data_IF_818578703318
#
_entry.id   IF_818578703318
#
_cell.length_a   1.000
_cell.length_b   1.000
_cell.length_c   1.000
_cell.angle_alpha   90.00
_cell.angle_beta   90.00
_cell.angle_gamma   90.00
#
_symmetry.space_group_name_H-M   'P 1'
#
loop_
_entity.id
_entity.type
_entity.pdbx_description
1 polymer ?
#
# COMPACT_ATOMS: atom_id res chain seq x y z
N UNK A 1 -22.71 12.66 9.57
CA UNK A 1 -21.85 12.45 9.52
C UNK A 1 -21.44 12.23 7.80
N UNK A 2 -20.51 12.96 7.35
CA UNK A 2 -20.08 12.57 5.54
C UNK A 2 -19.67 11.68 5.01
N UNK A 3 -19.54 11.61 4.03
CA UNK A 3 -19.14 10.21 3.17
C UNK A 3 -17.30 10.13 3.22
N UNK A 4 -16.08 11.53 3.95
CA UNK A 4 -15.48 11.79 3.63
C UNK A 4 -15.03 10.81 4.72
N UNK A 5 -15.76 11.17 6.25
CA UNK A 5 -15.10 10.89 7.34
C UNK A 5 -15.60 9.29 7.59
N UNK A 6 -16.60 8.38 6.68
CA UNK A 6 -16.61 7.41 6.56
C UNK A 6 -15.20 6.58 5.37
N UNK A 7 -15.00 6.93 4.41
CA UNK A 7 -13.86 6.63 3.62
C UNK A 7 -12.56 6.74 4.64
N UNK A 8 -12.41 7.87 5.23
CA UNK A 8 -10.92 8.03 6.22
C UNK A 8 -11.01 6.70 6.98
N UNK A 9 -11.99 6.63 7.82
CA UNK A 9 -11.87 5.21 8.88
C UNK A 9 -12.00 4.16 8.18
N UNK A 10 -12.42 3.61 6.91
CA UNK A 10 -12.69 2.84 5.87
C UNK A 10 -11.23 2.51 6.02
N UNK A 11 -10.19 3.77 5.39
CA UNK A 11 -8.97 3.11 5.17
C UNK A 11 -8.01 3.05 5.81
N UNK A 12 -8.04 3.48 7.01
CA UNK A 12 -7.54 3.30 8.40
C UNK A 12 -7.88 1.44 8.85
N UNK A 13 -9.71 0.96 8.81
CA UNK A 13 -9.37 -0.23 8.48
C UNK A 13 -8.67 -1.57 7.94
N UNK A 14 -9.13 -0.78 6.56
CA UNK A 14 -8.57 -1.84 5.26
C UNK A 14 -6.86 -1.92 5.64
N UNK A 15 -6.23 -0.99 5.55
CA UNK A 15 -4.65 -0.83 6.20
C UNK A 15 -4.65 -1.81 7.18
N UNK A 16 -5.36 -1.95 8.64
CA UNK A 16 -4.87 -2.40 9.44
C UNK A 16 -5.44 -3.95 9.47
N UNK A 17 -6.24 -4.28 8.40
CA UNK A 17 -6.33 -6.10 7.98
C UNK A 17 -5.80 -6.43 6.97
N UNK A 18 -4.76 -4.99 6.03
CA UNK A 18 -4.09 -5.67 5.13
C UNK A 18 -2.77 -6.10 6.33
N UNK A 19 -2.65 -4.65 7.18
CA UNK A 19 -1.24 -4.97 8.78
C UNK A 19 -1.36 -6.84 9.31
N UNK A 20 -2.59 -6.51 9.60
CA UNK A 20 -2.40 -7.82 10.26
C UNK A 20 -2.41 -9.25 9.38
N UNK A 21 -2.84 -9.42 8.38
CA UNK A 21 -2.39 -10.22 7.13
C UNK A 21 -1.44 -10.79 6.65
N UNK A 22 0.06 -9.67 6.54
CA UNK A 22 0.94 -9.63 6.35
C UNK A 22 1.39 -11.09 6.62
N UNK A 23 2.38 -11.30 8.19
CA UNK A 23 2.84 -12.17 8.13
C UNK A 23 4.61 -11.91 8.62
N UNK A 24 4.66 -10.33 8.64
CA UNK A 24 5.91 -9.95 8.88
C UNK A 24 5.94 -8.85 10.29
N UNK A 25 6.89 -8.64 10.63
CA UNK A 25 6.57 -7.48 11.76
C UNK A 25 6.89 -6.34 11.34
N UNK A 26 5.99 -5.33 11.69
CA UNK A 26 5.82 -3.91 10.71
C UNK A 26 6.37 -2.86 12.13
N UNK A 27 7.47 -1.89 11.83
CA UNK A 27 7.89 -0.99 12.47
C UNK A 27 7.05 -0.04 12.44
N UNK A 28 6.36 0.41 11.40
CA UNK A 28 5.57 1.62 11.21
C UNK A 28 4.29 1.89 10.23
N UNK A 29 3.54 2.87 10.82
CA UNK A 29 2.27 2.43 9.51
C UNK A 29 2.36 3.84 9.49
N UNK A 30 1.93 4.77 8.14
CA UNK A 30 1.70 5.91 8.42
C UNK A 30 0.76 6.31 7.37
N UNK A 31 -0.53 6.52 7.47
CA UNK A 31 -1.70 7.32 6.65
C UNK A 31 -1.77 8.78 6.62
N UNK A 32 -1.89 8.57 5.26
CA UNK A 32 -1.81 10.11 4.79
C UNK A 32 -2.79 10.97 4.13
N UNK A 33 -3.67 11.24 5.13
CA UNK A 33 -5.05 12.12 3.66
C UNK A 33 -5.30 12.93 3.44
N UNK A 34 -3.82 13.32 2.94
CA UNK A 34 -3.66 14.72 2.00
C UNK A 34 -5.59 14.68 0.78
N UNK A 35 -5.69 15.99 0.81
CA UNK A 35 -6.34 16.56 0.06
C UNK A 35 -6.52 16.30 -1.55
N UNK A 36 -4.79 16.45 -1.53
CA UNK A 36 -4.20 15.83 -3.56
C UNK A 36 -4.76 14.58 -3.61
N UNK A 37 -4.04 13.99 -2.25
CA UNK A 37 -3.75 12.60 -2.87
C UNK A 37 -3.75 11.71 -1.08
N UNK A 38 -4.86 10.69 -1.40
CA UNK A 38 -4.53 9.55 -0.53
C UNK A 38 -3.42 8.85 -0.25
N UNK A 39 -2.53 8.28 1.15
CA UNK A 39 -1.38 7.70 0.58
C UNK A 39 -0.89 6.86 2.27
N UNK A 40 -0.96 5.71 1.81
CA UNK A 40 -0.54 4.91 3.11
C UNK A 40 1.50 4.27 2.80
N UNK A 41 1.79 4.63 3.64
CA UNK A 41 3.57 3.98 3.87
C UNK A 41 3.40 2.30 5.60
N UNK A 42 3.83 1.55 4.84
CA UNK A 42 3.97 0.54 5.91
C UNK A 42 5.40 0.02 6.05
N UNK A 43 6.52 0.40 7.00
CA UNK A 43 7.84 -0.44 6.97
C UNK A 43 7.74 -1.28 7.40
N UNK A 44 8.12 -2.61 6.66
CA UNK A 44 8.31 -3.71 7.08
C UNK A 44 9.15 -4.75 7.99
N UNK A 45 9.49 -5.22 8.69
CA UNK A 45 10.78 -5.96 8.83
C UNK A 45 11.52 -6.73 7.76
N UNK A 46 11.50 -6.86 6.74
CA UNK A 46 11.65 -7.69 5.67
C UNK A 46 12.35 -6.82 4.68
N UNK A 47 13.28 -7.94 3.89
CA UNK A 47 14.12 -7.22 2.99
C UNK A 47 13.84 -7.72 1.71
N UNK A 48 13.75 -7.51 0.32
CA UNK A 48 14.22 -7.90 -0.73
C UNK A 48 15.67 -8.79 -0.96
N UNK A 49 16.13 -9.98 -1.56
CA UNK A 49 17.13 -10.77 -1.57
C UNK A 49 18.26 -9.13 -1.85
N UNK A 50 17.96 -8.86 -3.97
CA UNK A 50 18.95 -8.27 -4.28
C UNK A 50 19.26 -6.87 -3.56
N UNK A 51 18.43 -6.38 -2.40
CA UNK A 51 18.06 -4.62 -1.80
C UNK A 51 18.14 -4.65 -0.38
N UNK A 52 18.64 -6.55 0.00
CA UNK A 52 18.36 -6.47 1.75
C UNK A 52 19.27 -5.74 2.51
N UNK A 53 19.92 -4.69 1.94
CA UNK A 53 20.73 -3.40 2.61
C UNK A 53 19.44 -2.35 2.87
N UNK A 54 18.26 -2.22 2.47
CA UNK A 54 17.65 -1.26 2.56
C UNK A 54 16.35 -1.44 2.88
N UNK A 55 15.85 -0.55 3.92
CA UNK A 55 14.38 -0.79 4.11
C UNK A 55 13.45 -0.96 3.21
N UNK A 56 12.71 -2.17 3.56
CA UNK A 56 11.72 -2.67 2.42
C UNK A 56 10.43 -1.25 3.08
N UNK A 57 9.42 -1.04 2.30
CA UNK A 57 8.60 -0.34 2.21
C UNK A 57 7.20 -0.64 1.50
N UNK A 58 6.01 -1.22 1.66
CA UNK A 58 4.79 -1.24 1.37
C UNK A 58 4.03 0.03 1.76
N UNK A 59 3.50 0.50 0.36
CA UNK A 59 3.00 1.32 -0.15
C UNK A 59 1.69 1.31 -0.83
N UNK A 60 0.56 2.18 -0.42
CA UNK A 60 -0.64 2.28 -1.52
C UNK A 60 -0.82 3.94 -1.75
N UNK A 61 -1.17 3.83 -2.56
CA UNK A 61 -2.21 5.19 -3.25
C UNK A 61 -3.40 5.44 -3.86
N UNK A 62 -4.27 6.24 -3.96
CA UNK A 62 -5.53 5.99 -4.63
C UNK A 62 -5.46 6.03 -5.95
N UNK A 63 -4.46 6.17 -6.60
CA UNK A 63 -4.30 6.28 -8.18
C UNK A 63 -4.04 5.00 -8.78
N UNK A 64 -2.48 4.74 -7.75
CA UNK A 64 -1.46 3.32 -8.52
C UNK A 64 -1.77 2.20 -7.48
N UNK A 65 -2.70 1.98 -6.60
CA UNK A 65 -2.73 0.84 -5.29
C UNK A 65 -1.40 0.69 -4.49
N UNK A 66 -1.35 -0.72 -4.06
CA UNK A 66 -0.21 -1.09 -3.94
C UNK A 66 1.10 -1.38 -4.60
N UNK A 67 2.27 -0.46 -3.87
CA UNK A 67 3.61 -0.97 -4.20
C UNK A 67 4.81 -1.24 -3.30
N UNK A 68 5.86 -2.59 -3.59
CA UNK A 68 7.06 -1.95 -3.50
C UNK A 68 8.23 -1.32 -3.06
N UNK A 69 8.49 -0.67 -2.49
CA UNK A 69 9.53 0.01 -2.40
C UNK A 69 10.75 0.00 -1.47
N UNK A 70 11.72 0.54 -1.78
CA UNK A 70 12.84 0.34 -0.68
C UNK A 70 13.61 1.95 -0.54
N UNK A 71 13.89 2.30 0.90
CA UNK A 71 14.65 3.75 1.36
C UNK A 71 15.77 3.48 1.26
N UNK A 72 16.00 4.04 -0.22
CA UNK A 72 17.94 4.37 -0.62
C UNK A 72 18.58 5.15 0.56
N UNK A 73 18.00 6.15 1.40
CA UNK A 73 19.11 7.22 1.95
C UNK A 73 18.72 7.32 3.81
N UNK A 74 17.83 6.69 3.90
CA UNK A 74 17.46 6.83 5.32
C UNK A 74 16.70 8.51 5.29
N UNK A 75 16.31 9.50 4.33
CA UNK A 75 15.65 10.35 4.14
C UNK A 75 14.31 11.15 3.87
N UNK A 76 13.67 9.86 3.47
CA UNK A 76 12.80 9.47 2.87
C UNK A 76 12.39 9.36 1.27
N UNK A 77 13.76 9.42 0.46
CA UNK A 77 14.02 9.21 -1.15
C UNK A 77 13.82 7.71 -0.94
N UNK A 78 13.04 7.13 -1.88
CA UNK A 78 12.44 5.64 -2.26
C UNK A 78 12.34 5.45 -3.73
N UNK A 79 13.06 4.14 -3.97
CA UNK A 79 12.73 3.44 -5.17
C UNK A 79 11.91 2.43 -5.84
N UNK A 80 11.05 2.60 -6.30
CA UNK A 80 9.60 2.07 -6.31
C UNK A 80 10.61 0.45 -7.01
N UNK A 81 10.14 -0.65 -6.53
CA UNK A 81 10.85 -1.51 -7.00
C UNK A 81 9.65 -2.66 -7.97
N UNK A 82 8.53 -2.69 -7.51
CA UNK A 82 7.12 -3.38 -8.19
C UNK A 82 5.88 -2.57 -7.98
N UNK A 83 4.94 -2.79 -8.87
CA UNK A 83 3.19 -2.50 -8.64
C UNK A 83 2.60 -3.89 -8.81
N UNK A 84 1.48 -3.89 -7.48
CA UNK A 84 0.45 -5.19 -7.77
C UNK A 84 -0.34 -4.16 -8.39
N UNK A 85 -0.62 -4.91 -10.06
CA UNK A 85 -1.34 -4.06 -10.56
C UNK A 85 -2.90 -4.78 -10.64
N UNK A 86 -3.61 -5.56 -9.80
CA UNK A 86 -4.85 -6.11 -9.51
C UNK A 86 -5.93 -5.38 -9.31
N UNK A 87 -5.64 -4.28 -8.22
CA UNK A 87 -7.20 -3.62 -7.87
C UNK A 87 -6.56 -2.39 -7.22
N UNK A 88 -7.71 -1.53 -6.75
CA UNK A 88 -7.39 -0.29 -6.20
C UNK A 88 -7.27 -0.78 -4.42
N UNK A 89 -7.96 -2.17 -4.47
CA UNK A 89 -8.61 -2.11 -2.75
C UNK A 89 -8.44 -3.67 -2.95
N UNK A 90 -7.19 -4.41 -3.18
CA UNK A 90 -7.17 -6.01 -3.48
C UNK A 90 -7.46 -6.44 -1.88
N UNK A 91 -7.52 -7.73 -2.24
CA UNK A 91 -8.14 -8.51 -0.76
C UNK A 91 -6.89 -9.01 0.58
N UNK A 92 -6.65 -8.60 1.47
CA UNK A 92 -5.36 -8.72 1.97
C UNK A 92 -4.40 -10.27 2.13
N UNK A 93 -4.93 -10.79 1.41
CA UNK A 93 -4.56 -12.08 0.96
C UNK A 93 -3.40 -12.00 -0.20
N UNK A 94 -3.87 -11.05 -1.64
CA UNK A 94 -3.38 -10.86 -2.05
C UNK A 94 -1.91 -9.85 -2.09
N UNK A 95 -2.37 -9.40 -1.38
CA UNK A 95 -1.12 -7.84 -0.59
C UNK A 95 0.19 -8.74 0.05
N UNK A 96 -0.30 -9.55 0.96
CA UNK A 96 0.19 -10.49 1.66
C UNK A 96 1.36 -11.15 0.53
N UNK A 97 0.49 -12.05 -0.36
CA UNK A 97 0.98 -12.58 -1.61
C UNK A 97 2.35 -12.25 -2.24
N UNK A 98 1.92 -10.92 -2.64
CA UNK A 98 2.55 -9.49 -3.22
C UNK A 98 3.93 -9.82 -2.38
N UNK A 99 3.86 -9.39 -1.24
CA UNK A 99 5.27 -8.79 -0.65
C UNK A 99 6.33 -10.06 -0.24
N UNK A 100 5.40 -11.36 -0.05
CA UNK A 100 6.36 -12.78 0.20
C UNK A 100 7.05 -12.95 -1.07
N UNK A 101 5.96 -12.90 -2.37
CA UNK A 101 7.04 -13.72 -3.50
C UNK A 101 8.13 -12.59 -3.66
N UNK A 102 8.15 -11.22 -3.01
CA UNK A 102 9.01 -10.66 -3.57
C UNK A 102 10.52 -10.45 -2.12
N UNK A 103 10.14 -10.77 -0.80
CA UNK A 103 10.86 -11.85 0.02
C UNK A 103 11.91 -12.40 -0.37
N UNK A 104 10.77 -13.62 -1.45
CA UNK A 104 11.36 -15.21 -1.49
C UNK A 104 12.28 -14.50 -2.77
N UNK A 105 12.60 -13.22 -3.25
CA UNK A 105 13.19 -13.29 -4.80
C UNK A 105 12.47 -13.50 -6.06
N UNK A 106 11.24 -13.53 -6.00
CA UNK A 106 10.16 -13.26 -6.93
C UNK A 106 10.02 -12.12 -7.12
N UNK A 107 9.58 -11.77 -8.71
CA UNK A 107 9.09 -10.80 -9.16
C UNK A 107 7.82 -10.77 -9.68
N UNK A 108 6.62 -10.20 -8.23
CA UNK A 108 5.32 -10.55 -8.24
C UNK A 108 4.65 -10.09 -9.17
N UNK A 109 5.57 -8.57 -8.98
CA UNK A 109 4.23 -7.51 -9.60
C UNK A 109 4.98 -7.13 -10.92
N UNK A 110 4.19 -5.56 -11.43
CA UNK A 110 5.03 -5.11 -12.73
C UNK A 110 5.57 -3.67 -12.47
N UNK A 111 6.55 -3.40 -13.29
CA UNK A 111 7.02 -2.17 -12.96
C UNK A 111 6.66 -1.00 -13.08
N UNK A 112 5.58 -0.80 -14.23
CA UNK A 112 4.96 0.22 -15.44
C UNK A 112 3.81 0.74 -13.68
N UNK A 113 3.46 2.21 -13.21
CA UNK A 113 2.60 2.20 -12.43
C UNK A 113 0.96 2.16 -13.03
N UNK A 114 0.81 1.29 -12.34
CA UNK A 114 -1.01 1.33 -12.48
C UNK A 114 -1.84 3.08 -12.70
N UNK A 115 -2.82 3.08 -13.14
CA UNK A 115 -3.49 4.13 -12.90
C UNK A 115 -4.83 3.41 -12.83
N UNK A 116 -5.43 2.90 -11.72
CA UNK A 116 -6.73 2.80 -11.52
C UNK A 116 -7.98 3.97 -11.65
N UNK A 117 -7.39 5.25 -11.21
CA UNK A 117 -8.45 6.14 -11.17
C UNK A 117 -7.21 7.57 -11.07
N UNK A 118 -7.82 8.51 -11.47
CA UNK A 118 -7.55 9.75 -11.26
C UNK A 118 -7.41 10.55 -9.63
N UNK A 119 -6.41 10.96 -9.23
CA UNK A 119 -7.00 11.63 -7.64
C UNK A 119 -7.93 12.41 -7.74
N UNK A 120 -8.21 12.10 -6.83
CA UNK A 120 -10.10 12.69 -5.76
C UNK A 120 -11.15 12.47 -6.93
N UNK A 121 -11.02 11.40 -7.53
CA UNK A 121 -11.85 10.78 -8.78
C UNK A 121 -13.19 10.59 -7.82
N UNK A 122 -14.63 10.56 -8.51
CA UNK A 122 -15.74 10.47 -8.23
C UNK A 122 -16.21 9.68 -8.78
N UNK A 123 -15.98 8.69 -8.05
CA UNK A 123 -16.25 6.74 -8.11
C UNK A 123 -16.95 6.26 -6.91
N UNK A 124 -16.54 5.33 -6.83
CA UNK A 124 -16.90 4.25 -5.93
C UNK A 124 -15.75 3.70 -4.59
N UNK A 125 -14.85 4.51 -4.97
CA UNK A 125 -13.59 4.36 -4.07
C UNK A 125 -14.26 4.43 -2.22
N UNK A 126 -14.93 5.64 -2.10
CA UNK A 126 -14.59 5.76 -0.83
C UNK A 126 -16.11 4.85 -0.58
N UNK A 127 -17.27 4.23 -1.14
CA UNK A 127 -18.25 3.71 -0.70
C UNK A 127 -17.62 1.92 -0.27
N UNK A 128 -16.24 1.77 -1.13
CA UNK A 128 -15.44 0.92 -1.11
C UNK A 128 -14.76 0.49 0.27
N UNK A 129 -13.93 2.02 0.33
CA UNK A 129 -13.67 2.01 1.58
C UNK A 129 -14.52 1.99 3.11
N UNK A 130 -15.74 2.60 2.71
CA UNK A 130 -16.60 2.67 4.06
C UNK A 130 -16.82 1.80 4.86
N UNK A 131 -16.79 0.14 3.44
CA UNK A 131 -17.25 -0.96 4.01
C UNK A 131 -15.87 -1.59 5.10
N UNK A 132 -15.11 -0.84 5.20
CA UNK A 132 -14.25 -1.37 6.14
C UNK A 132 -14.26 -0.70 7.26
N UNK A 133 -15.10 0.43 7.40
CA UNK A 133 -15.11 1.16 8.84
C UNK A 133 -16.24 0.04 9.73
N UNK A 134 -15.38 0.04 10.82
CA UNK A 134 -16.51 -0.52 11.79
C UNK A 134 -17.39 0.32 13.02
#
# INVERSE_FOLDING_TARGET
>A
MDTMSLAADGLVGYVTSVAEDLGVDIFEIDINLDADLATVIILVDAQVPVFAEFPLLLTWDEVAGWALRIDTDGRGATVTLEFLDEDILPDSALVRRFLWDAIRGNNPGVLASPAFRLPNACDDLEQRLARFCN
#
